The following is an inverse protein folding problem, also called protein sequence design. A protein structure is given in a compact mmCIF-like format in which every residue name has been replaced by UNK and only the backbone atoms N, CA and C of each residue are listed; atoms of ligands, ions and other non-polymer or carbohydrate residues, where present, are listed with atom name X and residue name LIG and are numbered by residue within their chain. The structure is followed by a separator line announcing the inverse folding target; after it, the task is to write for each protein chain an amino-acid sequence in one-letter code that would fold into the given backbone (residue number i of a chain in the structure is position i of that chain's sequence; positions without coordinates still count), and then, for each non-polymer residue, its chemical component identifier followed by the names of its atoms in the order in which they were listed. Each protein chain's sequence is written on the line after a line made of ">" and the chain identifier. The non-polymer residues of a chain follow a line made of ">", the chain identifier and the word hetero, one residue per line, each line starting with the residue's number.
data_IF_038453340178
#
_entry.id   IF_038453340178
#
_cell.length_a   1.000
_cell.length_b   1.000
_cell.length_c   1.000
_cell.angle_alpha   90.00
_cell.angle_beta   90.00
_cell.angle_gamma   90.00
#
_symmetry.space_group_name_H-M   'P 1'
#
loop_
_entity.id
_entity.type
_entity.pdbx_description
1 polymer ?
#
# COMPACT_ATOMS: atom_id res chain seq x y z
N UNK A 1 -68.03 9.88 -69.10
CA UNK A 1 -67.36 10.79 -68.50
C UNK A 1 -67.28 11.77 -67.20
N UNK A 2 -66.35 11.76 -66.73
CA UNK A 2 -66.49 11.94 -64.73
C UNK A 2 -67.06 11.83 -64.18
N UNK A 3 -66.97 10.56 -63.14
CA UNK A 3 -66.37 10.98 -61.96
C UNK A 3 -67.34 11.67 -60.90
N UNK A 4 -67.76 10.90 -60.15
CA UNK A 4 -67.60 11.23 -58.26
C UNK A 4 -67.56 9.75 -57.56
N UNK A 5 -67.04 10.30 -56.37
CA UNK A 5 -67.16 8.81 -55.11
C UNK A 5 -68.12 8.32 -54.81
N UNK A 6 -68.15 6.99 -54.17
CA UNK A 6 -69.27 6.31 -53.32
C UNK A 6 -68.05 5.86 -52.34
N UNK A 7 -67.83 6.35 -51.03
CA UNK A 7 -66.70 5.57 -50.28
C UNK A 7 -67.98 4.90 -49.13
N UNK A 8 -67.58 3.54 -48.67
CA UNK A 8 -67.88 2.42 -47.87
C UNK A 8 -67.62 2.36 -46.83
N UNK A 9 -68.16 2.23 -45.85
CA UNK A 9 -67.27 2.55 -44.46
C UNK A 9 -66.73 1.17 -43.82
N UNK A 10 -65.76 0.90 -43.47
CA UNK A 10 -65.94 -0.40 -42.76
C UNK A 10 -64.91 -0.11 -40.98
N UNK A 11 -65.65 -0.92 -40.84
CA UNK A 11 -65.66 -0.50 -38.97
C UNK A 11 -63.91 -1.05 -38.76
N UNK A 12 -62.89 -0.15 -37.91
CA UNK A 12 -61.35 -0.68 -37.74
C UNK A 12 -61.65 -0.82 -35.86
N UNK A 13 -61.66 -2.08 -35.84
CA UNK A 13 -61.33 -2.53 -34.20
C UNK A 13 -59.94 -1.66 -33.64
N UNK A 14 -60.42 -1.01 -32.33
CA UNK A 14 -59.42 -0.12 -31.98
C UNK A 14 -58.70 -1.33 -30.82
N UNK A 15 -57.38 -1.85 -30.84
CA UNK A 15 -56.91 -2.43 -30.15
C UNK A 15 -56.15 -1.14 -29.20
N UNK A 16 -56.15 -1.51 -27.94
CA UNK A 16 -55.41 -0.55 -26.99
C UNK A 16 -54.09 -1.05 -27.01
N UNK A 17 -53.25 -0.41 -27.93
CA UNK A 17 -51.90 -0.40 -27.61
C UNK A 17 -51.22 0.00 -26.16
N UNK A 18 -51.52 -1.13 -25.07
CA UNK A 18 -50.25 -0.27 -23.84
C UNK A 18 -49.05 0.08 -23.58
N UNK A 19 -48.92 1.08 -24.05
CA UNK A 19 -47.57 1.58 -23.53
C UNK A 19 -47.07 1.46 -22.70
N UNK A 20 -46.06 -0.01 -21.94
CA UNK A 20 -45.48 -0.22 -21.37
C UNK A 20 -44.30 0.92 -21.40
N UNK A 21 -44.15 1.88 -20.16
CA UNK A 21 -43.13 2.64 -19.76
C UNK A 21 -42.32 1.47 -19.21
N UNK A 22 -40.81 0.96 -19.94
CA UNK A 22 -40.04 -0.17 -19.41
C UNK A 22 -39.17 0.94 -18.49
N UNK A 23 -39.31 0.92 -17.46
CA UNK A 23 -37.87 1.69 -16.56
C UNK A 23 -37.07 0.51 -17.30
N UNK A 24 -36.13 1.08 -17.82
CA UNK A 24 -35.08 0.53 -18.03
C UNK A 24 -33.93 0.44 -16.62
N UNK A 25 -34.03 -0.70 -15.65
CA UNK A 25 -33.12 -1.03 -14.55
C UNK A 25 -31.80 -0.84 -15.36
N UNK A 26 -31.13 0.32 -15.11
CA UNK A 26 -29.72 1.11 -15.16
C UNK A 26 -29.01 -0.05 -14.18
N UNK A 27 -28.07 -0.95 -14.17
CA UNK A 27 -27.12 -1.03 -13.49
C UNK A 27 -25.84 -0.39 -13.61
N UNK A 28 -25.86 0.32 -12.88
CA UNK A 28 -24.48 1.48 -12.63
C UNK A 28 -23.59 1.00 -12.25
N UNK A 29 -22.81 1.14 -13.61
CA UNK A 29 -21.52 0.61 -13.53
C UNK A 29 -20.65 1.26 -12.04
N UNK A 30 -19.91 0.87 -11.53
CA UNK A 30 -19.10 1.42 -10.32
C UNK A 30 -18.49 3.00 -10.90
N UNK A 31 -19.39 3.97 -10.56
CA UNK A 31 -18.55 5.52 -10.46
C UNK A 31 -17.08 5.19 -9.60
N UNK A 32 -16.05 4.93 -10.11
CA UNK A 32 -14.71 5.49 -9.80
C UNK A 32 -14.68 6.59 -9.48
N UNK A 33 -15.20 7.54 -8.86
CA UNK A 33 -14.85 9.08 -8.52
C UNK A 33 -13.30 8.64 -7.89
N UNK A 34 -12.83 9.79 -8.40
CA UNK A 34 -11.02 10.40 -8.13
C UNK A 34 -11.36 10.95 -7.09
N UNK A 35 -10.66 11.95 -6.26
CA UNK A 35 -10.18 11.82 -4.96
C UNK A 35 -11.83 12.94 -4.60
N UNK A 36 -12.72 13.82 -5.27
CA UNK A 36 -13.87 14.35 -4.94
C UNK A 36 -15.12 13.75 -5.15
N UNK A 37 -16.17 14.15 -4.11
CA UNK A 37 -17.18 14.30 -4.27
C UNK A 37 -18.05 15.80 -4.45
N UNK A 38 -18.00 15.97 -5.15
CA UNK A 38 -18.51 17.37 -5.76
C UNK A 38 -20.46 18.05 -5.20
N UNK A 39 -20.81 19.18 -4.99
CA UNK A 39 -21.84 19.67 -4.05
C UNK A 39 -22.84 18.87 -5.38
N UNK A 40 -24.01 17.95 -4.99
CA UNK A 40 -25.19 17.39 -5.96
C UNK A 40 -24.63 16.16 -5.91
N UNK A 41 -23.46 15.67 -5.84
CA UNK A 41 -23.04 13.44 -6.21
C UNK A 41 -23.22 13.10 -4.76
N UNK A 42 -23.47 12.13 -5.46
CA UNK A 42 -23.68 10.88 -4.38
C UNK A 42 -22.74 10.10 -4.30
N UNK A 43 -21.75 9.45 -3.59
CA UNK A 43 -21.31 8.37 -3.21
C UNK A 43 -22.19 6.87 -2.78
N UNK A 44 -22.57 6.01 -4.15
CA UNK A 44 -23.70 5.18 -4.00
C UNK A 44 -23.05 3.97 -2.68
N UNK A 45 -23.80 2.73 -2.38
CA UNK A 45 -22.84 1.77 -1.58
C UNK A 45 -22.18 1.26 -2.40
N UNK A 46 -21.11 0.68 -2.15
CA UNK A 46 -19.73 0.11 -2.78
C UNK A 46 -19.14 1.10 -3.84
N UNK A 47 -19.57 2.27 -3.63
CA UNK A 47 -18.31 3.30 -4.60
C UNK A 47 -17.35 3.87 -3.80
N UNK A 48 -16.41 4.28 -4.12
CA UNK A 48 -14.85 4.98 -3.12
C UNK A 48 -14.20 5.83 -4.03
N UNK A 49 -13.65 6.63 -3.22
CA UNK A 49 -12.73 7.83 -3.96
C UNK A 49 -11.33 7.15 -3.57
N UNK A 50 -10.51 8.03 -4.47
CA UNK A 50 -9.11 7.40 -3.86
C UNK A 50 -7.98 8.59 -3.86
N UNK A 51 -7.25 9.19 -3.91
CA UNK A 51 -5.86 10.02 -3.76
C UNK A 51 -6.08 9.78 -5.38
N UNK A 52 -5.84 11.24 -6.48
CA UNK A 52 -5.55 11.23 -7.45
C UNK A 52 -3.57 10.50 -7.71
N UNK A 53 -2.93 11.02 -7.08
CA UNK A 53 -1.25 10.89 -7.29
C UNK A 53 -0.74 9.61 -6.50
N UNK A 54 -1.65 8.88 -5.27
CA UNK A 54 -0.86 7.61 -4.54
C UNK A 54 -2.17 6.91 -4.61
N UNK A 55 -1.97 5.72 -3.76
CA UNK A 55 -2.88 4.63 -3.53
C UNK A 55 -2.33 3.93 -1.88
N UNK A 56 -2.31 5.45 -1.04
CA UNK A 56 -2.02 5.09 0.35
C UNK A 56 -3.51 4.87 1.26
N UNK A 57 -4.43 5.55 0.69
CA UNK A 57 -6.07 5.46 1.55
C UNK A 57 -7.07 5.53 0.48
N UNK A 58 -8.68 4.77 0.91
CA UNK A 58 -9.38 5.05 0.35
C UNK A 58 -10.30 4.86 0.95
N UNK A 59 -11.54 6.23 0.68
CA UNK A 59 -12.60 5.95 1.14
C UNK A 59 -14.22 5.10 0.71
N UNK A 60 -14.47 4.24 1.34
CA UNK A 60 -15.67 4.13 0.72
C UNK A 60 -16.81 3.78 1.73
N UNK A 61 -18.17 3.78 0.85
CA UNK A 61 -19.39 4.02 1.35
C UNK A 61 -19.50 2.49 1.11
N UNK A 62 -19.71 1.75 2.26
CA UNK A 62 -19.70 0.49 2.58
C UNK A 62 -21.17 0.01 2.53
N UNK A 63 -21.75 -1.71 1.93
CA UNK A 63 -22.81 -2.33 1.40
C UNK A 63 -23.33 -2.14 2.67
N UNK A 64 -22.78 -2.40 4.33
CA UNK A 64 -23.51 -2.20 5.44
C UNK A 64 -23.92 -1.18 5.88
N UNK A 65 -23.66 0.20 5.28
CA UNK A 65 -24.33 1.30 5.59
C UNK A 65 -23.40 1.93 6.06
N UNK A 66 -21.52 1.44 6.24
CA UNK A 66 -21.18 2.51 7.15
C UNK A 66 -19.67 3.38 5.92
N UNK A 67 -19.49 4.69 5.77
CA UNK A 67 -18.76 5.24 5.05
C UNK A 67 -17.63 5.31 5.55
N UNK A 68 -16.42 4.71 5.24
CA UNK A 68 -15.28 4.18 6.14
C UNK A 68 -13.62 4.57 4.99
N UNK A 69 -12.74 5.23 6.06
CA UNK A 69 -11.50 5.51 5.29
C UNK A 69 -10.58 4.55 5.78
N UNK A 70 -10.52 3.79 5.06
CA UNK A 70 -9.37 2.73 5.24
C UNK A 70 -7.81 3.35 4.66
N UNK A 71 -6.62 2.73 5.33
CA UNK A 71 -5.14 2.67 5.10
C UNK A 71 -5.14 1.50 4.16
N UNK A 72 -4.81 1.43 2.76
CA UNK A 72 -4.44 0.83 2.19
C UNK A 72 -3.42 -0.41 2.21
N UNK A 73 -2.00 -0.02 3.05
CA UNK A 73 -1.31 -1.23 3.36
C UNK A 73 -1.51 -1.92 4.40
N UNK A 74 -2.45 -1.86 4.91
CA UNK A 74 -2.86 -3.15 6.53
C UNK A 74 -3.89 -3.14 6.29
N UNK A 75 -5.08 -2.82 5.78
CA UNK A 75 -6.58 -2.52 5.55
C UNK A 75 -7.15 -1.69 7.07
N UNK A 76 -6.09 -1.21 7.89
CA UNK A 76 -6.86 -0.57 9.02
C UNK A 76 -8.10 0.87 8.87
N UNK A 77 -9.14 0.67 9.40
CA UNK A 77 -9.79 1.91 9.46
C UNK A 77 -9.38 3.15 10.25
N UNK A 78 -9.08 4.20 9.33
CA UNK A 78 -8.65 5.33 10.31
C UNK A 78 -9.91 6.59 10.44
N UNK A 79 -10.87 6.42 9.93
CA UNK A 79 -11.97 7.24 10.40
C UNK A 79 -13.50 6.44 9.56
N UNK A 80 -14.18 6.40 10.05
CA UNK A 80 -15.84 6.25 9.82
C UNK A 80 -16.97 6.76 10.78
N UNK A 81 -18.03 6.98 9.79
CA UNK A 81 -19.24 7.29 10.21
C UNK A 81 -19.83 6.91 11.46
N UNK A 82 -19.63 5.37 11.76
CA UNK A 82 -20.42 4.79 12.64
C UNK A 82 -22.05 4.37 12.60
N UNK A 83 -22.45 4.55 10.74
CA UNK A 83 -23.64 3.82 10.43
C UNK A 83 -23.89 2.64 9.96
N UNK A 84 -23.08 1.78 10.59
CA UNK A 84 -23.32 0.27 10.04
C UNK A 84 -24.36 -0.53 10.24
N UNK A 85 -25.06 -1.08 9.80
CA UNK A 85 -26.38 -1.78 9.88
C UNK A 85 -27.46 -1.58 9.19
N UNK A 86 -26.80 -0.34 8.09
CA UNK A 86 -27.91 0.78 7.50
C UNK A 86 -27.97 0.15 5.55
N UNK A 87 -28.03 -1.03 5.60
CA UNK A 87 -27.80 -1.36 4.05
C UNK A 87 -28.59 -0.92 3.24
N UNK A 88 -27.88 -0.01 2.11
CA UNK A 88 -28.41 0.69 1.22
C UNK A 88 -28.26 2.38 1.43
N UNK A 89 -27.62 2.33 2.15
CA UNK A 89 -27.76 3.86 2.71
C UNK A 89 -26.22 4.82 1.69
N UNK A 90 -26.55 5.84 1.86
CA UNK A 90 -25.62 6.53 0.68
C UNK A 90 -25.10 7.98 1.48
N UNK A 91 -23.80 8.20 0.34
CA UNK A 91 -22.98 9.76 1.24
C UNK A 91 -23.26 10.65 0.11
N UNK A 92 -24.05 11.56 0.53
CA UNK A 92 -24.37 12.71 -0.27
C UNK A 92 -23.43 13.78 -0.18
N UNK A 93 -23.09 14.99 -0.56
CA UNK A 93 -22.16 16.17 -1.11
C UNK A 93 -23.42 16.84 -1.11
N UNK A 94 -24.52 17.96 -0.21
CA UNK A 94 -25.40 18.37 -0.68
C UNK A 94 -25.18 20.10 -0.80
N UNK A 95 -26.05 20.81 -1.60
CA UNK A 95 -26.14 21.56 -2.57
C UNK A 95 -25.90 22.95 -1.88
N UNK A 96 -25.87 22.72 0.26
CA UNK A 96 -26.03 23.61 0.88
C UNK A 96 -24.47 23.76 1.90
N UNK A 97 -23.64 22.83 1.26
CA UNK A 97 -22.49 22.55 1.50
C UNK A 97 -22.39 21.48 2.15
N UNK A 98 -23.15 20.71 3.17
CA UNK A 98 -22.69 19.70 4.27
C UNK A 98 -23.00 18.27 3.37
N UNK A 99 -21.86 17.71 4.07
CA UNK A 99 -22.00 15.85 3.79
C UNK A 99 -22.42 15.36 4.59
N UNK A 100 -23.22 14.50 4.10
CA UNK A 100 -24.24 13.77 4.34
C UNK A 100 -24.01 12.13 4.59
N UNK A 101 -24.42 11.39 5.28
CA UNK A 101 -24.54 10.03 5.01
C UNK A 101 -26.26 9.50 5.53
N UNK A 102 -27.18 9.40 4.73
CA UNK A 102 -28.77 8.82 4.61
C UNK A 102 -28.72 7.41 4.43
N UNK A 103 -29.68 7.15 5.39
CA UNK A 103 -30.45 5.76 5.37
C UNK A 103 -31.16 5.78 4.14
N UNK A 104 -31.35 4.32 3.72
CA UNK A 104 -31.62 3.77 2.34
C UNK A 104 -33.27 4.62 1.96
N UNK A 105 -33.83 5.19 3.30
CA UNK A 105 -34.99 5.70 2.66
C UNK A 105 -35.03 7.28 2.15
N UNK A 106 -33.95 7.82 2.27
CA UNK A 106 -33.17 9.33 2.02
C UNK A 106 -33.73 10.10 2.87
N UNK A 107 -33.65 9.90 4.07
CA UNK A 107 -34.74 10.76 4.90
C UNK A 107 -33.76 10.39 6.66
N UNK A 108 -33.66 9.65 6.75
CA UNK A 108 -32.91 9.13 8.35
C UNK A 108 -31.39 9.64 7.65
N UNK A 109 -30.98 10.66 8.60
CA UNK A 109 -29.45 11.23 8.77
C UNK A 109 -28.93 9.97 9.58
N UNK A 110 -27.86 9.39 9.26
CA UNK A 110 -26.77 8.97 10.39
C UNK A 110 -25.72 9.43 10.33
N UNK A 111 -25.40 10.21 9.75
CA UNK A 111 -24.30 11.18 9.66
C UNK A 111 -23.75 12.29 9.09
N UNK A 112 -23.51 13.52 9.74
CA UNK A 112 -23.17 14.79 8.68
C UNK A 112 -21.84 15.54 9.62
N UNK A 113 -21.51 16.02 8.44
CA UNK A 113 -19.97 17.14 9.01
C UNK A 113 -20.17 18.43 9.52
N UNK A 114 -21.76 18.77 9.83
CA UNK A 114 -21.65 20.77 10.14
C UNK A 114 -21.19 21.19 9.29
N UNK A 115 -21.22 20.90 7.88
CA UNK A 115 -20.92 22.53 6.97
C UNK A 115 -21.82 23.07 6.28
N UNK A 116 -23.07 22.98 6.53
CA UNK A 116 -24.13 23.73 6.01
C UNK A 116 -23.89 25.01 6.25
N UNK A 117 -24.98 25.75 4.79
CA UNK A 117 -24.81 27.38 4.67
C UNK A 117 -23.41 27.53 3.90
N UNK A 118 -22.79 26.73 3.59
CA UNK A 118 -21.81 27.16 2.52
C UNK A 118 -21.63 26.33 1.41
N UNK A 119 -22.58 26.83 0.18
CA UNK A 119 -22.91 26.15 -0.80
C UNK A 119 -21.87 26.54 -2.15
N UNK A 120 -21.87 25.26 -2.50
CA UNK A 120 -20.53 25.06 -3.57
C UNK A 120 -19.16 24.34 -3.07
N UNK A 121 -19.33 23.80 -1.50
CA UNK A 121 -18.47 22.96 -0.92
C UNK A 121 -18.49 21.88 -1.77
N UNK A 122 -17.17 20.87 -1.59
CA UNK A 122 -17.36 19.65 -1.87
C UNK A 122 -16.37 18.72 -0.70
N UNK A 123 -16.28 17.66 -1.15
CA UNK A 123 -15.65 16.63 -0.41
C UNK A 123 -14.21 16.17 -1.07
N UNK A 124 -13.29 16.63 -0.13
CA UNK A 124 -12.04 15.59 -1.29
C UNK A 124 -11.38 14.64 -0.18
N UNK A 125 -10.67 13.81 -1.02
CA UNK A 125 -9.38 13.01 -0.09
C UNK A 125 -8.31 13.22 -0.84
N UNK A 126 -7.82 14.14 0.49
CA UNK A 126 -6.08 14.28 0.11
C UNK A 126 -5.26 13.10 -0.11
N UNK A 127 -3.75 13.58 -1.08
CA UNK A 127 -3.08 12.78 -1.00
C UNK A 127 -2.08 12.82 0.52
N UNK A 128 -2.58 13.20 1.16
CA UNK A 128 -2.18 13.04 2.71
C UNK A 128 -2.79 11.78 3.59
N UNK A 129 -3.73 11.17 2.78
CA UNK A 129 -4.69 10.52 3.40
C UNK A 129 -5.96 11.57 4.32
N UNK A 130 -5.62 12.97 4.67
CA UNK A 130 -6.71 13.61 5.47
C UNK A 130 -8.03 13.29 4.37
N UNK A 131 -9.56 13.15 5.23
CA UNK A 131 -10.62 13.36 4.15
C UNK A 131 -10.95 14.93 4.78
N UNK A 132 -11.55 15.85 3.86
CA UNK A 132 -11.56 17.32 4.20
C UNK A 132 -12.67 17.88 3.12
N UNK A 133 -13.91 18.03 3.73
CA UNK A 133 -14.81 19.21 3.30
C UNK A 133 -14.44 20.76 3.31
N UNK A 134 -13.99 21.36 1.73
CA UNK A 134 -13.80 22.37 0.97
C UNK A 134 -14.76 23.06 1.22
N UNK A 135 -14.65 24.79 0.94
CA UNK A 135 -15.41 25.40 0.67
C UNK A 135 -15.51 25.37 -0.90
N UNK A 136 -15.79 26.41 -1.87
CA UNK A 136 -15.81 26.69 -3.03
C UNK A 136 -14.56 27.55 -3.17
N UNK A 137 -14.13 27.89 -2.22
CA UNK A 137 -13.15 28.47 -2.04
C UNK A 137 -11.40 28.32 -1.72
N UNK A 138 -11.62 26.99 -1.67
CA UNK A 138 -10.57 25.90 -0.67
C UNK A 138 -10.50 26.12 0.82
N UNK A 139 -11.49 26.88 1.45
CA UNK A 139 -10.99 26.75 2.65
C UNK A 139 -11.57 25.34 3.61
N UNK A 140 -10.63 25.20 4.14
CA UNK A 140 -11.25 23.48 5.04
C UNK A 140 -12.13 24.25 6.24
N UNK A 141 -13.18 23.21 5.89
CA UNK A 141 -14.53 23.69 6.51
C UNK A 141 -14.69 22.48 8.03
N UNK A 142 -14.20 21.31 7.10
CA UNK A 142 -13.86 19.97 8.22
C UNK A 142 -13.02 18.95 8.05
N UNK A 143 -12.35 18.05 8.87
CA UNK A 143 -11.32 17.49 8.40
C UNK A 143 -12.09 15.54 9.13
N UNK A 144 -10.97 14.86 8.75
CA UNK A 144 -11.08 13.48 9.55
C UNK A 144 -9.92 13.52 10.24
N UNK A 145 -9.02 14.57 9.86
CA UNK A 145 -7.62 14.76 10.73
C UNK A 145 -6.50 13.29 10.88
N UNK A 146 -6.94 12.53 9.60
CA UNK A 146 -6.31 11.27 9.35
C UNK A 146 -4.95 10.65 8.38
N UNK A 147 -4.34 11.93 8.41
CA UNK A 147 -2.96 12.73 7.21
C UNK A 147 -1.94 11.40 7.96
N UNK A 148 -1.95 10.25 7.00
CA UNK A 148 -0.49 9.50 6.71
C UNK A 148 0.06 9.70 6.27
N UNK A 149 1.82 9.27 6.95
CA UNK A 149 2.58 9.37 6.62
C UNK A 149 2.37 8.36 5.56
N UNK A 150 2.99 8.81 4.36
CA UNK A 150 3.01 7.84 3.26
C UNK A 150 4.01 6.56 3.81
N UNK A 151 3.53 5.12 3.83
CA UNK A 151 4.20 4.19 3.92
C UNK A 151 5.77 4.03 3.12
N UNK A 152 6.71 4.09 3.92
CA UNK A 152 8.40 4.38 3.80
C UNK A 152 8.28 3.56 2.46
N UNK A 153 8.54 4.33 1.11
CA UNK A 153 9.14 3.68 0.17
C UNK A 153 10.00 2.77 -0.07
N UNK A 154 9.99 1.46 0.36
CA UNK A 154 11.40 0.61 0.29
C UNK A 154 11.74 0.63 -1.13
N UNK A 155 12.52 0.26 -1.57
CA UNK A 155 13.27 -0.24 -2.53
C UNK A 155 14.56 -1.32 -2.54
N UNK A 156 14.85 -2.30 -3.65
CA UNK A 156 15.68 -2.98 -3.79
C UNK A 156 17.26 -1.71 -4.01
N UNK A 157 18.03 -1.74 -3.91
CA UNK A 157 18.88 -1.55 -4.77
C UNK A 157 19.62 -1.84 -5.55
N UNK A 158 20.20 -1.70 -6.64
CA UNK A 158 21.56 -2.35 -7.72
C UNK A 158 22.52 -2.62 -7.05
N UNK A 159 22.75 -3.27 -8.08
CA UNK A 159 24.74 -4.07 -7.20
C UNK A 159 25.39 -2.80 -7.67
N UNK A 160 25.98 -1.98 -6.70
CA UNK A 160 26.72 -0.99 -6.76
C UNK A 160 28.28 -1.29 -5.98
N UNK A 161 29.16 -2.20 -6.24
CA UNK A 161 29.78 -2.11 -5.25
C UNK A 161 31.03 -1.66 -4.92
N UNK A 162 31.30 0.11 -6.05
CA UNK A 162 32.47 0.77 -5.75
C UNK A 162 32.25 1.45 -4.53
N UNK A 163 30.59 1.59 -4.09
CA UNK A 163 30.00 2.11 -3.18
C UNK A 163 30.62 1.89 -2.02
N UNK A 164 30.51 0.65 -1.81
CA UNK A 164 30.84 -0.32 -0.66
C UNK A 164 32.56 -0.67 -0.88
N UNK A 165 32.88 -0.20 -1.55
CA UNK A 165 34.60 -0.85 -2.25
C UNK A 165 35.58 0.49 -2.14
N UNK A 166 34.90 1.44 -1.24
CA UNK A 166 35.93 2.75 -1.07
C UNK A 166 37.76 2.29 -0.58
N UNK A 167 37.70 1.16 -0.09
CA UNK A 167 39.35 1.08 0.35
C UNK A 167 39.61 1.88 1.78
N UNK A 168 38.55 2.07 2.33
CA UNK A 168 38.70 3.29 3.51
C UNK A 168 37.21 2.98 4.52
N UNK A 169 36.36 4.17 4.81
CA UNK A 169 35.40 4.27 5.93
C UNK A 169 34.18 3.08 5.14
N UNK A 170 33.99 3.34 4.22
CA UNK A 170 32.82 2.87 4.42
C UNK A 170 33.01 0.55 3.84
N UNK A 171 34.09 0.45 3.11
CA UNK A 171 34.50 -0.53 3.13
C UNK A 171 34.68 -1.24 4.78
N UNK A 172 36.01 -0.53 5.49
CA UNK A 172 36.22 -0.96 6.46
C UNK A 172 35.63 -1.29 7.69
N UNK A 173 34.23 -0.29 7.75
CA UNK A 173 33.67 -0.26 8.88
C UNK A 173 32.48 -0.64 8.90
N UNK A 174 31.86 -1.15 8.20
CA UNK A 174 30.58 -1.83 7.29
C UNK A 174 30.80 -2.99 7.00
N UNK A 175 29.98 -4.31 7.59
CA UNK A 175 30.14 -5.46 7.47
C UNK A 175 28.99 -6.11 6.71
N UNK A 176 28.75 -7.41 6.64
CA UNK A 176 27.86 -8.26 5.79
C UNK A 176 26.45 -7.69 5.96
N UNK A 177 25.97 -7.47 7.41
CA UNK A 177 24.52 -6.98 7.95
C UNK A 177 24.43 -5.57 7.65
N UNK A 178 25.39 -4.56 7.58
CA UNK A 178 25.35 -3.29 6.88
C UNK A 178 24.78 -3.45 5.28
N UNK A 179 25.77 -3.79 4.88
CA UNK A 179 25.07 -4.44 2.99
C UNK A 179 24.04 -5.16 2.90
N UNK A 180 23.80 -5.68 3.42
CA UNK A 180 22.21 -6.56 3.33
C UNK A 180 21.57 -5.87 3.79
N UNK A 181 21.14 -5.27 4.45
CA UNK A 181 20.09 -3.85 5.01
C UNK A 181 20.41 -3.10 4.16
N UNK A 182 21.26 -2.28 3.22
CA UNK A 182 21.73 -1.32 2.47
C UNK A 182 21.71 -0.34 3.33
N UNK A 183 22.53 -0.50 4.85
CA UNK A 183 22.51 0.44 5.64
C UNK A 183 23.69 1.08 6.03
N UNK A 184 24.66 1.92 6.05
CA UNK A 184 26.04 2.49 6.08
C UNK A 184 25.67 3.30 7.61
N UNK A 185 25.91 2.20 8.46
CA UNK A 185 25.98 2.88 10.36
C UNK A 185 27.66 3.16 10.17
N UNK A 186 28.44 2.68 9.41
CA UNK A 186 29.76 3.06 9.75
C UNK A 186 30.39 2.03 11.27
N UNK A 187 29.52 1.38 11.41
CA UNK A 187 29.53 0.56 12.57
C UNK A 187 29.64 -1.05 12.50
N UNK A 188 30.46 -1.62 13.04
CA UNK A 188 30.00 -3.53 12.57
C UNK A 188 28.94 -3.84 13.24
N UNK A 189 27.75 -3.78 12.44
CA UNK A 189 26.68 -3.78 12.54
C UNK A 189 26.39 -5.47 13.26
N UNK A 190 25.40 -5.65 14.40
CA UNK A 190 25.14 -6.71 14.85
C UNK A 190 23.53 -6.88 15.14
N UNK A 191 23.15 -8.22 14.35
CA UNK A 191 21.64 -8.72 14.36
C UNK A 191 21.14 -8.25 16.10
N UNK A 192 20.11 -7.53 16.11
CA UNK A 192 19.31 -7.25 17.49
C UNK A 192 19.80 -6.20 18.16
N UNK A 193 21.21 -5.69 18.07
CA UNK A 193 21.82 -4.92 19.23
C UNK A 193 21.46 -3.53 18.85
N UNK A 194 20.33 -3.08 18.21
CA UNK A 194 19.49 -1.62 18.40
C UNK A 194 18.26 -1.90 19.33
N UNK A 195 17.73 -3.05 19.75
CA UNK A 195 16.91 -3.37 20.22
C UNK A 195 17.36 -4.22 21.50
N UNK A 196 18.37 -4.14 22.31
CA UNK A 196 19.07 -4.57 23.25
C UNK A 196 19.56 -5.97 23.25
N UNK A 197 18.75 -6.48 22.31
CA UNK A 197 19.40 -8.49 22.02
C UNK A 197 20.84 -8.41 21.60
N UNK A 198 21.79 -8.71 22.34
CA UNK A 198 23.30 -9.27 22.25
C UNK A 198 23.58 -10.28 23.34
N UNK A 199 25.03 -10.93 22.96
CA UNK A 199 26.03 -11.82 23.95
C UNK A 199 24.86 -13.46 23.59
N UNK A 200 23.84 -13.50 22.68
CA UNK A 200 23.40 -14.96 22.30
C UNK A 200 24.08 -15.66 22.11
N UNK A 201 24.22 -16.59 21.77
CA UNK A 201 24.92 -17.98 21.27
C UNK A 201 24.85 -17.85 20.03
N UNK A 202 26.40 -18.10 19.49
CA UNK A 202 26.20 -18.07 17.72
C UNK A 202 25.51 -19.21 17.12
N UNK A 203 24.00 -19.34 17.13
CA UNK A 203 23.43 -20.17 16.31
C UNK A 203 22.34 -20.01 15.20
N UNK A 204 21.60 -20.47 14.34
CA UNK A 204 21.02 -20.39 13.31
C UNK A 204 19.92 -19.72 13.93
N UNK A 205 18.90 -19.96 15.56
CA UNK A 205 17.73 -19.59 15.24
C UNK A 205 18.30 -18.43 16.76
N UNK A 206 18.98 -17.70 17.11
CA UNK A 206 19.76 -17.02 17.66
C UNK A 206 19.57 -15.47 17.28
N UNK A 207 20.64 -15.54 16.29
CA UNK A 207 20.55 -14.61 14.99
C UNK A 207 19.18 -14.64 14.07
N UNK A 208 18.64 -15.73 14.07
CA UNK A 208 17.26 -15.29 13.42
C UNK A 208 16.30 -14.73 14.31
N UNK A 209 16.48 -14.72 15.60
CA UNK A 209 15.39 -13.83 16.42
C UNK A 209 16.04 -12.69 16.54
N UNK A 210 17.34 -12.48 16.76
CA UNK A 210 17.77 -11.03 17.04
C UNK A 210 17.85 -10.11 15.76
N UNK A 211 17.69 -10.87 14.61
CA UNK A 211 17.17 -9.97 13.07
C UNK A 211 15.92 -9.47 12.95
N UNK A 212 14.89 -10.69 13.39
CA UNK A 212 13.49 -10.44 13.66
C UNK A 212 13.30 -9.34 14.64
N UNK A 213 14.19 -9.01 15.76
CA UNK A 213 14.08 -7.51 16.85
C UNK A 213 14.48 -6.87 16.03
N UNK A 214 15.57 -6.84 15.07
CA UNK A 214 15.98 -5.63 14.37
C UNK A 214 14.50 -5.22 12.89
N UNK A 215 13.39 -5.91 13.32
CA UNK A 215 11.93 -5.59 12.18
C UNK A 215 12.52 -6.22 11.14
N UNK A 216 13.39 -7.43 10.44
CA UNK A 216 13.56 -7.94 9.49
C UNK A 216 12.59 -9.04 9.42
N UNK A 217 11.66 -8.82 8.00
CA UNK A 217 10.33 -9.94 8.01
C UNK A 217 10.25 -11.60 7.86
N UNK A 218 10.60 -12.04 8.17
CA UNK A 218 11.26 -13.45 7.75
C UNK A 218 10.14 -14.18 6.38
N UNK A 219 10.56 -14.56 5.38
CA UNK A 219 9.97 -15.30 4.39
C UNK A 219 10.77 -16.47 3.58
N UNK A 220 10.32 -17.06 2.61
CA UNK A 220 11.05 -18.00 1.79
C UNK A 220 11.50 -17.31 0.29
N UNK A 221 12.09 -18.19 -0.44
CA UNK A 221 13.10 -18.34 -1.79
C UNK A 221 11.91 -17.94 -2.68
N UNK A 222 11.08 -17.99 -2.27
CA UNK A 222 9.96 -17.32 -3.92
C UNK A 222 8.86 -16.73 -3.08
N UNK A 223 8.89 -15.93 -1.48
CA UNK A 223 8.06 -15.18 -1.31
C UNK A 223 8.20 -13.64 -1.85
N UNK A 224 7.32 -13.29 -1.72
CA UNK A 224 6.96 -12.19 -2.60
C UNK A 224 7.01 -10.59 -1.26
N UNK A 225 8.07 -9.68 -1.88
CA UNK A 225 8.16 -8.86 -0.86
C UNK A 225 7.11 -7.86 -0.38
N UNK A 226 6.99 -7.89 0.45
CA UNK A 226 5.83 -6.60 1.28
C UNK A 226 6.16 -4.62 0.43
N UNK A 227 5.47 -4.51 0.16
CA UNK A 227 6.07 -2.77 0.31
C UNK A 227 7.46 -2.00 -0.82
N UNK A 228 7.92 -3.68 -1.28
CA UNK A 228 9.16 -3.12 -2.14
C UNK A 228 10.25 -3.50 -1.34
N UNK A 229 10.33 -4.06 -0.28
CA UNK A 229 11.48 -4.64 0.78
C UNK A 229 12.21 -5.21 0.15
N UNK A 230 13.67 -5.16 0.39
CA UNK A 230 14.82 -6.01 0.10
C UNK A 230 15.02 -7.60 0.26
N UNK A 231 15.18 -8.45 -0.36
CA UNK A 231 15.04 -9.79 0.10
C UNK A 231 16.69 -10.42 0.38
N UNK A 232 16.63 -10.58 1.49
CA UNK A 232 18.40 -11.38 1.81
C UNK A 232 18.36 -12.51 2.70
N UNK A 233 19.27 -13.16 2.95
CA UNK A 233 19.49 -14.79 2.85
C UNK A 233 20.47 -14.52 4.13
N UNK A 234 19.93 -15.21 5.39
CA UNK A 234 20.93 -15.43 6.64
C UNK A 234 21.77 -16.99 6.43
N UNK A 235 23.02 -16.99 6.76
CA UNK A 235 23.49 -18.37 6.76
C UNK A 235 24.80 -18.38 8.22
N UNK A 236 25.06 -19.10 9.00
CA UNK A 236 25.64 -19.66 10.09
C UNK A 236 26.34 -20.21 9.80
N UNK A 237 27.50 -20.03 10.29
CA UNK A 237 28.82 -21.13 11.02
C UNK A 237 28.54 -21.27 12.51
N UNK A 238 27.91 -22.12 12.87
CA UNK A 238 27.28 -22.61 14.01
C UNK A 238 28.52 -22.19 15.09
N UNK A 239 28.45 -21.35 16.31
CA UNK A 239 29.55 -21.18 17.30
C UNK A 239 30.44 -20.45 16.46
N UNK A 240 30.76 -20.10 15.34
CA UNK A 240 31.69 -19.26 15.00
C UNK A 240 31.05 -17.74 14.60
N UNK A 241 30.43 -17.50 13.75
CA UNK A 241 29.82 -16.26 12.70
C UNK A 241 28.89 -16.20 11.97
N UNK A 242 28.32 -15.41 11.43
CA UNK A 242 27.38 -15.39 11.03
C UNK A 242 27.27 -14.35 9.53
N UNK A 243 26.99 -14.69 8.36
CA UNK A 243 26.98 -13.89 7.11
C UNK A 243 25.19 -13.89 6.48
N UNK A 244 25.45 -12.75 5.26
CA UNK A 244 24.16 -12.30 5.24
C UNK A 244 24.29 -12.14 3.23
N UNK A 245 23.46 -12.81 2.43
CA UNK A 245 23.61 -11.97 1.30
C UNK A 245 22.43 -11.18 1.12
N UNK A 246 22.32 -10.28 -0.28
CA UNK A 246 21.30 -9.44 -0.48
C UNK A 246 20.74 -9.63 -2.03
N UNK A 247 19.21 -10.14 -2.92
CA UNK A 247 19.09 -9.99 -3.98
C UNK A 247 18.94 -8.72 -4.36
N UNK A 248 19.92 -8.13 -4.99
CA UNK A 248 19.29 -6.98 -5.48
C UNK A 248 18.53 -6.63 -6.82
N UNK A 249 18.37 -5.00 -7.04
CA UNK A 249 17.00 -5.04 -8.31
C UNK A 249 17.38 -5.79 -9.79
N UNK A 250 18.16 -6.22 -9.88
CA UNK A 250 19.00 -7.27 -10.87
C UNK A 250 18.55 -8.61 -10.90
N UNK A 251 17.93 -9.30 -9.27
CA UNK A 251 17.80 -10.18 -9.38
C UNK A 251 19.06 -11.53 -8.51
N UNK A 252 20.14 -10.52 -8.96
CA UNK A 252 21.45 -11.23 -8.37
C UNK A 252 21.35 -10.93 -7.14
N UNK A 253 22.19 -12.53 -6.72
CA UNK A 253 22.77 -12.37 -4.97
C UNK A 253 23.88 -11.77 -4.97
N UNK A 254 24.45 -11.23 -3.77
CA UNK A 254 25.48 -10.02 -3.39
C UNK A 254 25.59 -10.24 -2.16
N UNK A 255 26.85 -9.69 -1.79
CA UNK A 255 27.70 -10.12 0.22
C UNK A 255 28.81 -8.80 -0.35
N UNK A 256 29.10 -9.11 1.22
CA UNK A 256 30.26 -8.79 1.80
C UNK A 256 30.55 -9.01 3.12
N UNK A 257 31.49 -10.21 2.54
CA UNK A 257 32.06 -10.37 4.43
C UNK A 257 33.21 -9.84 4.74
N UNK A 258 32.55 -9.16 5.83
CA UNK A 258 33.20 -8.19 6.97
C UNK A 258 34.08 -7.22 6.29
N UNK A 259 34.74 -6.63 6.43
CA UNK A 259 35.92 -5.44 6.15
C UNK A 259 35.99 -6.18 4.45
N UNK A 260 36.19 -7.24 3.98
CA UNK A 260 36.18 -6.99 2.73
C UNK A 260 35.63 -6.59 1.29
N UNK A 261 35.64 -6.54 0.50
CA UNK A 261 35.29 -6.62 -0.53
C UNK A 261 33.59 -6.34 -1.24
N UNK A 262 32.60 -6.05 -0.96
CA UNK A 262 31.65 -6.25 -1.19
C UNK A 262 31.70 -6.85 -3.27
N UNK A 263 30.69 -8.31 -3.34
CA UNK A 263 30.99 -9.14 -4.21
C UNK A 263 29.90 -9.32 -4.93
N UNK A 264 29.84 -10.04 -5.46
CA UNK A 264 28.54 -11.18 -6.53
C UNK A 264 29.02 -12.54 -6.43
N UNK A 265 30.08 -12.66 -6.31
CA UNK A 265 30.86 -14.60 -6.31
C UNK A 265 31.30 -14.77 -5.27
N UNK A 266 30.71 -16.39 -4.77
CA UNK A 266 30.96 -17.60 -3.51
C UNK A 266 32.70 -17.65 -3.74
N UNK A 267 32.61 -18.63 -2.39
CA UNK A 267 34.27 -18.89 -2.02
C UNK A 267 34.92 -19.43 -3.18
N UNK A 268 34.60 -20.11 -4.36
CA UNK A 268 34.96 -20.35 -5.49
C UNK A 268 35.51 -19.59 -6.57
N UNK A 269 34.66 -18.13 -6.48
CA UNK A 269 34.52 -17.25 -7.57
C UNK A 269 33.40 -17.40 -8.46
N UNK A 270 32.67 -18.26 -8.41
CA UNK A 270 31.45 -18.14 -8.75
C UNK A 270 30.18 -17.22 -8.49
N UNK A 271 29.50 -16.70 -9.80
CA UNK A 271 28.60 -16.35 -9.40
C UNK A 271 27.14 -16.53 -8.46
N UNK A 272 26.92 -15.71 -7.35
CA UNK A 272 25.74 -16.77 -6.84
C UNK A 272 24.52 -16.65 -7.50
N UNK A 273 23.75 -17.22 -7.78
CA UNK A 273 22.47 -17.97 -8.19
C UNK A 273 21.50 -18.02 -7.45
N UNK A 274 22.05 -18.50 -6.36
CA UNK A 274 20.99 -19.56 -5.05
C UNK A 274 21.98 -19.27 -4.09
N UNK A 275 21.80 -18.81 -2.59
CA UNK A 275 22.24 -18.64 -1.42
C UNK A 275 22.59 -20.00 -0.64
N UNK A 276 21.62 -20.69 -1.08
CA UNK A 276 21.23 -21.90 -0.15
C UNK A 276 22.39 -22.83 -0.54
N UNK A 277 22.87 -23.31 -1.89
CA UNK A 277 23.95 -23.61 -2.27
C UNK A 277 25.15 -23.43 -3.00
N UNK A 278 24.94 -21.99 -2.62
CA UNK A 278 26.50 -21.39 -3.08
C UNK A 278 27.68 -22.13 -2.35
N UNK A 279 28.93 -21.87 -2.96
CA UNK A 279 29.92 -22.00 -1.68
C UNK A 279 30.01 -21.04 -0.94
N UNK A 280 30.00 -21.37 0.70
CA UNK A 280 30.02 -20.69 1.55
C UNK A 280 30.97 -21.02 2.50
N UNK A 281 31.75 -21.50 2.11
CA UNK A 281 32.85 -22.05 2.87
C UNK A 281 32.25 -21.87 4.53
N UNK A 282 33.23 -21.56 5.95
CA UNK A 282 32.71 -22.10 6.61
C UNK A 282 31.09 -21.79 7.18
N UNK A 283 30.29 -21.24 6.45
CA UNK A 283 28.73 -20.78 6.45
C UNK A 283 28.07 -22.20 6.31
N UNK A 284 27.93 -23.28 7.00
CA UNK A 284 27.32 -24.68 6.58
C UNK A 284 25.68 -24.28 6.37
N UNK A 285 25.05 -23.66 7.86
CA UNK A 285 23.61 -23.96 7.81
C UNK A 285 23.12 -21.89 7.56
N UNK A 286 22.34 -23.14 6.43
CA UNK A 286 21.04 -21.96 6.01
C UNK A 286 20.10 -21.97 6.57
N UNK A 287 19.65 -20.65 6.95
CA UNK A 287 18.90 -20.12 8.45
C UNK A 287 17.53 -19.60 7.97
N UNK A 288 17.31 -18.98 6.77
CA UNK A 288 16.53 -18.31 5.90
C UNK A 288 16.37 -17.25 5.49
N UNK A 289 15.29 -16.85 4.22
CA UNK A 289 15.15 -15.08 4.34
C UNK A 289 14.74 -14.58 5.04
N UNK A 290 14.70 -13.37 4.85
CA UNK A 290 14.09 -12.42 5.44
C UNK A 290 13.98 -10.77 4.34
N UNK A 291 12.96 -10.52 4.69
CA UNK A 291 12.66 -8.81 3.79
C UNK A 291 13.22 -7.38 4.79
N UNK A 292 14.28 -7.08 4.30
CA UNK A 292 14.84 -5.71 4.74
C UNK A 292 14.07 -4.03 4.37
N UNK A 293 13.78 -3.61 5.05
CA UNK A 293 13.17 -2.20 4.74
C UNK A 293 14.64 -1.60 4.61
N UNK A 294 14.77 -1.23 3.18
CA UNK A 294 16.23 -0.80 2.27
C UNK A 294 15.60 0.47 1.65
N UNK A 295 16.68 0.99 0.51
CA UNK A 295 16.62 2.23 -0.34
C UNK A 295 17.16 2.25 -1.46
N UNK A 296 16.59 2.19 -2.74
CA UNK A 296 17.59 2.60 -3.59
C UNK A 296 19.14 2.91 -3.70
N UNK A 297 18.96 4.19 -2.78
CA UNK A 297 20.28 4.71 -3.17
C UNK A 297 21.19 3.86 -1.69
N UNK A 298 22.85 3.27 -2.42
CA UNK A 298 22.95 2.78 -0.98
C UNK A 298 23.55 3.69 0.11
N UNK A 299 23.67 2.61 0.90
CA UNK A 299 24.03 2.76 2.48
C UNK A 299 22.96 4.01 3.26
N UNK A 300 21.61 4.06 2.70
CA UNK A 300 20.46 4.67 3.12
C UNK A 300 19.26 3.95 3.64
N UNK A 301 19.47 2.61 3.65
CA UNK A 301 18.42 1.29 4.31
C UNK A 301 17.49 2.06 5.09
N UNK A 302 16.86 1.28 5.28
CA UNK A 302 15.59 2.04 6.99
C UNK A 302 15.83 0.94 7.50
N UNK A 303 16.24 0.39 7.42
CA UNK A 303 16.15 -1.24 8.75
C UNK A 303 17.28 -0.45 10.13
N UNK A 304 16.23 -0.79 11.01
CA UNK A 304 16.74 -0.33 12.73
C UNK A 304 17.68 -1.30 12.88
N UNK A 305 19.03 -0.94 12.33
CA UNK A 305 20.52 -1.70 12.79
C UNK A 305 21.37 -0.98 13.35
N UNK A 306 22.11 -1.64 14.21
CA UNK A 306 23.32 -0.69 14.97
C UNK A 306 24.65 -1.79 15.21
#
# INVERSE_FOLDING_TARGET
>A
MASTLSQSFKPLHFAAALLAFSVALQASAAHSYTDKLVAGETLQANEFLKPTDNNLVNLIMQGDGNLVLYRMSDSVPLWHTNSWGHPGAVTVMQGDGNLVVYGANGTDVLFHTNTWNNPGSYLQLLSSGNLVVKSASNTVLWASNTSVQPAPIYSTPSYQPTFWNDGATIQRNNNCYNYANNKRTDTFAQPGRAHGVSGYAMTGPAVYNAAVADGLVPTTATGTSPEGKTKIALVVAPGVDYHWYRQDADGRWTHKPGQTRATNVDNSGVTISNPETANRGMYTLFVGYFFTPSDAVQGQGKADIR
#
